data_IF_538102214121
#
_entry.id   IF_538102214121
#
_cell.length_a   1.000
_cell.length_b   1.000
_cell.length_c   1.000
_cell.angle_alpha   90.00
_cell.angle_beta   90.00
_cell.angle_gamma   90.00
#
_symmetry.space_group_name_H-M   'P 1'
#
loop_
_entity.id
_entity.type
_entity.pdbx_description
1 polymer ?
#
# COMPACT_ATOMS: atom_id res chain seq x y z
N UNK A 1 16.50 7.21 21.67
CA UNK A 1 16.05 7.41 20.25
C UNK A 1 17.03 6.99 19.29
N UNK A 2 17.20 6.35 18.20
CA UNK A 2 17.73 6.63 16.56
C UNK A 2 17.23 7.70 16.43
N UNK A 3 17.73 8.88 16.17
CA UNK A 3 17.14 10.30 15.07
C UNK A 3 16.98 9.87 14.21
N UNK A 4 17.76 9.11 13.55
CA UNK A 4 18.30 8.74 11.49
C UNK A 4 16.53 7.96 11.43
N UNK A 5 16.52 6.74 12.39
CA UNK A 5 14.88 6.28 12.14
C UNK A 5 13.71 7.34 11.67
N UNK A 6 13.63 7.68 12.78
CA UNK A 6 12.34 8.87 13.12
C UNK A 6 12.13 9.96 12.24
N UNK A 7 13.58 10.41 12.16
CA UNK A 7 13.54 11.03 10.78
C UNK A 7 13.62 10.72 9.43
N UNK A 8 13.52 9.34 9.01
CA UNK A 8 13.71 8.75 8.21
C UNK A 8 11.64 8.48 7.83
N UNK A 9 11.25 7.95 8.57
CA UNK A 9 9.65 7.35 8.67
C UNK A 9 8.94 8.85 8.11
N UNK A 10 9.22 10.14 9.22
CA UNK A 10 8.69 11.47 8.92
C UNK A 10 9.02 12.20 7.63
N UNK A 11 9.95 11.99 7.11
CA UNK A 11 10.64 11.97 5.85
C UNK A 11 9.72 11.04 4.44
N UNK A 12 10.17 10.11 4.79
CA UNK A 12 8.68 9.09 4.01
C UNK A 12 7.01 9.68 4.05
N UNK A 13 6.67 10.21 5.13
CA UNK A 13 5.82 11.14 5.48
C UNK A 13 5.28 12.06 4.54
N UNK A 14 6.27 13.18 5.03
CA UNK A 14 6.03 14.45 3.93
C UNK A 14 6.10 14.08 2.47
N UNK A 15 6.95 13.27 2.16
CA UNK A 15 7.68 13.10 0.83
C UNK A 15 6.09 12.92 0.00
N UNK A 16 5.08 11.13 0.80
CA UNK A 16 3.90 10.44 0.25
C UNK A 16 2.79 12.05 0.85
N UNK A 17 3.04 12.62 1.96
CA UNK A 17 1.45 13.62 2.13
C UNK A 17 2.09 14.74 0.50
N UNK A 18 3.57 15.02 0.47
CA UNK A 18 3.81 15.83 -0.36
C UNK A 18 3.02 16.33 -1.77
N UNK A 19 2.86 14.71 -2.12
CA UNK A 19 2.42 14.02 -3.40
C UNK A 19 0.92 14.56 -3.92
N UNK A 20 0.18 14.50 -2.95
CA UNK A 20 -1.30 14.64 -2.84
C UNK A 20 -1.31 16.21 -2.21
N UNK A 21 -1.09 17.18 -2.36
CA UNK A 21 -0.98 18.61 -2.60
C UNK A 21 -0.64 19.16 -1.49
N UNK A 22 -0.12 18.49 0.22
CA UNK A 22 0.39 19.03 1.17
C UNK A 22 1.93 19.94 0.65
N UNK A 23 1.71 20.87 1.37
CA UNK A 23 3.12 21.73 1.26
C UNK A 23 3.65 20.94 1.90
N UNK A 24 5.08 20.35 1.14
CA UNK A 24 6.72 19.92 1.48
C UNK A 24 7.15 20.41 0.23
N UNK A 25 8.83 20.40 1.00
CA UNK A 25 9.68 20.65 0.34
C UNK A 25 10.66 19.07 0.00
N UNK A 26 9.54 18.02 0.22
CA UNK A 26 10.44 16.63 -0.21
C UNK A 26 9.49 15.90 -0.70
N UNK A 27 9.94 15.50 -1.90
CA UNK A 27 8.59 14.70 -2.93
C UNK A 27 9.53 13.49 -3.57
N UNK A 28 9.49 12.41 -3.28
CA UNK A 28 10.41 11.31 -3.42
C UNK A 28 9.77 10.24 -4.39
N UNK A 29 8.43 10.63 -4.38
CA UNK A 29 7.55 9.59 -4.78
C UNK A 29 5.94 9.51 -5.75
N UNK A 30 6.94 10.86 -6.82
CA UNK A 30 6.29 11.23 -7.81
C UNK A 30 5.70 10.25 -9.07
N UNK A 31 6.24 9.27 -8.96
CA UNK A 31 5.97 8.16 -9.79
C UNK A 31 5.89 6.69 -9.15
N UNK A 32 5.17 6.59 -7.89
CA UNK A 32 4.80 5.67 -7.03
C UNK A 32 2.91 6.24 -6.99
N UNK A 33 2.14 5.39 -7.63
CA UNK A 33 0.76 5.34 -6.84
C UNK A 33 0.48 5.52 -5.45
N UNK A 34 -0.17 6.75 -4.94
CA UNK A 34 0.03 6.92 -3.70
C UNK A 34 -1.46 6.76 -2.96
N UNK A 35 -1.84 5.65 -2.09
CA UNK A 35 -2.60 4.82 -1.54
C UNK A 35 -3.22 6.03 -0.46
N UNK A 36 -4.31 6.94 -0.88
CA UNK A 36 -4.61 7.53 0.45
C UNK A 36 -4.79 6.64 1.71
N UNK A 37 -5.91 6.07 1.92
CA UNK A 37 -6.16 5.30 2.60
C UNK A 37 -5.03 4.71 4.26
N UNK A 38 -4.31 3.65 3.44
CA UNK A 38 -3.45 2.64 4.41
C UNK A 38 -2.14 4.59 4.51
N UNK A 39 -1.79 5.55 4.52
CA UNK A 39 -1.52 6.65 4.63
C UNK A 39 -2.28 7.25 5.41
N UNK A 40 -3.38 7.46 5.82
CA UNK A 40 -4.38 8.33 6.83
C UNK A 40 -4.26 7.25 8.29
N UNK A 41 -4.39 5.82 7.34
CA UNK A 41 -4.47 4.46 8.83
C UNK A 41 -3.65 4.83 9.66
N UNK A 42 -2.05 5.23 8.97
CA UNK A 42 -0.71 5.05 9.71
C UNK A 42 -0.27 6.63 10.30
N UNK A 43 -1.46 7.60 9.71
CA UNK A 43 -0.44 9.01 9.99
C UNK A 43 -0.34 8.89 11.42
N UNK A 44 -1.41 8.75 12.40
CA UNK A 44 -1.10 9.16 13.90
C UNK A 44 0.10 8.68 14.31
N UNK A 45 0.79 7.56 13.98
CA UNK A 45 2.03 7.33 14.30
C UNK A 45 3.17 8.41 13.81
N UNK A 46 3.11 9.69 13.23
CA UNK A 46 3.87 10.33 12.38
C UNK A 46 3.88 11.54 13.76
N UNK A 47 2.61 11.52 14.42
CA UNK A 47 2.56 13.30 14.80
C UNK A 47 3.03 13.29 16.31
N UNK A 48 3.65 12.54 16.61
CA UNK A 48 4.68 12.04 17.70
C UNK A 48 6.32 13.47 17.05
N UNK A 49 6.11 13.20 16.12
CA UNK A 49 7.29 13.40 15.35
C UNK A 49 7.31 15.03 14.60
N UNK A 50 6.62 15.04 14.28
CA UNK A 50 6.57 16.42 13.69
C UNK A 50 5.04 16.72 13.87
N UNK A 51 4.56 17.87 14.30
CA UNK A 51 3.11 18.59 15.02
C UNK A 51 2.50 19.52 13.17
N UNK A 52 3.41 19.91 12.73
CA UNK A 52 3.23 20.52 11.07
C UNK A 52 2.65 19.78 10.50
N UNK A 53 2.99 18.11 10.26
CA UNK A 53 2.32 17.35 9.69
C UNK A 53 0.59 17.06 10.15
N UNK A 54 0.88 16.91 11.79
CA UNK A 54 -0.92 16.94 11.69
C UNK A 54 -1.48 17.45 11.67
N UNK A 55 -1.09 18.83 11.43
CA UNK A 55 -2.03 19.82 11.02
C UNK A 55 -2.68 20.21 9.28
N UNK A 56 -1.63 19.46 8.38
CA UNK A 56 -1.65 19.26 7.28
C UNK A 56 -2.47 18.44 6.64
N UNK A 57 -2.37 16.81 7.59
CA UNK A 57 -3.09 15.73 7.27
C UNK A 57 -4.66 16.16 8.09
N UNK A 58 -4.73 16.87 9.03
CA UNK A 58 -6.44 16.97 9.14
C UNK A 58 -6.70 18.36 8.43
N UNK A 59 -6.27 19.12 7.74
CA UNK A 59 -6.69 20.00 6.62
C UNK A 59 -6.41 19.33 5.34
N UNK A 60 -5.57 17.97 4.94
CA UNK A 60 -6.03 17.73 3.69
C UNK A 60 -7.66 16.61 3.96
N UNK A 61 -7.89 15.62 5.38
CA UNK A 61 -8.58 15.29 5.46
C UNK A 61 -9.82 15.55 5.36
N UNK A 62 -9.84 17.04 5.98
CA UNK A 62 -11.53 17.64 6.18
C UNK A 62 -11.49 18.37 4.56
N UNK A 63 -10.51 18.56 3.87
CA UNK A 63 -10.75 18.74 2.56
C UNK A 63 -11.34 17.87 1.72
N UNK A 64 -11.11 16.65 1.54
CA UNK A 64 -11.21 15.45 0.83
C UNK A 64 -11.56 14.24 1.08
N UNK A 65 -12.46 14.28 2.25
CA UNK A 65 -12.91 13.17 2.68
C UNK A 65 -13.92 11.97 1.49
N UNK A 66 -14.40 12.85 0.67
CA UNK A 66 -15.48 12.30 0.09
C UNK A 66 -14.32 11.59 -1.74
N UNK A 67 -13.15 11.75 -1.56
CA UNK A 67 -12.40 11.20 -2.42
C UNK A 67 -11.75 9.88 -1.71
N UNK A 68 -12.02 9.85 -0.56
CA UNK A 68 -11.23 8.37 0.84
C UNK A 68 -12.90 7.25 0.70
N UNK A 69 -12.47 6.32 0.64
CA UNK A 69 -13.41 5.41 0.94
C UNK A 69 -13.43 4.53 2.46
N UNK A 70 -14.88 4.55 2.83
CA UNK A 70 -14.99 4.59 4.45
C UNK A 70 -15.20 3.21 4.85
N UNK A 71 -15.55 2.04 3.72
CA UNK A 71 -15.47 0.70 3.71
C UNK A 71 -13.67 0.18 3.49
N UNK A 72 -13.09 0.78 2.66
CA UNK A 72 -11.51 0.51 2.65
C UNK A 72 -10.79 0.92 3.86
N UNK A 73 -10.85 2.11 4.27
CA UNK A 73 -10.73 2.37 5.58
C UNK A 73 -10.57 0.95 6.71
N UNK A 74 -11.63 0.86 6.79
CA UNK A 74 -12.28 -0.03 8.23
C UNK A 74 -11.46 -1.79 7.58
N UNK A 75 -11.95 -1.91 6.12
CA UNK A 75 -10.94 -3.02 5.60
C UNK A 75 -9.08 -3.21 6.15
N UNK A 76 -8.80 -2.26 5.62
CA UNK A 76 -7.13 -1.37 6.13
C UNK A 76 -6.76 -2.09 7.52
N UNK A 77 -7.61 -0.63 8.69
CA UNK A 77 -7.50 -1.31 9.96
C UNK A 77 -7.35 -2.49 10.50
N UNK A 78 -8.24 -3.71 9.69
CA UNK A 78 -7.98 -4.78 10.59
C UNK A 78 -7.23 -5.84 9.48
N UNK A 79 -5.88 -5.13 8.93
CA UNK A 79 -4.73 -5.91 8.40
C UNK A 79 -4.01 -5.33 8.52
N UNK A 80 -3.72 -3.81 9.24
CA UNK A 80 -1.79 -3.15 9.74
C UNK A 80 -2.57 -3.84 11.32
N UNK A 81 -1.20 -3.59 11.72
CA UNK A 81 -0.31 -4.04 12.98
C UNK A 81 -1.41 -3.55 14.05
N UNK A 82 -1.21 -3.84 15.34
CA UNK A 82 -2.12 -3.64 16.16
C UNK A 82 -2.70 -2.41 16.82
N UNK A 83 -0.66 -1.79 16.88
CA UNK A 83 -0.62 -0.18 17.66
C UNK A 83 -1.36 1.06 16.13
N UNK A 84 -0.91 0.52 14.52
CA UNK A 84 -1.35 1.47 14.06
C UNK A 84 -2.75 1.17 14.14
N UNK A 85 -3.34 0.38 14.45
CA UNK A 85 -5.08 0.00 14.35
C UNK A 85 -5.47 1.44 15.76
N UNK A 86 -4.81 0.91 16.73
CA UNK A 86 -5.87 2.04 17.75
C UNK A 86 -4.80 2.94 17.42
N UNK A 87 -3.98 3.40 17.14
CA UNK A 87 -3.25 5.13 16.48
C UNK A 87 -4.36 5.82 15.53
N UNK A 88 -5.31 5.11 14.32
CA UNK A 88 -6.22 5.09 13.62
C UNK A 88 -7.39 5.76 14.37
N UNK A 89 -8.07 4.68 15.44
CA UNK A 89 -9.35 4.97 15.95
C UNK A 89 -9.09 6.01 16.97
N UNK A 90 -8.06 6.80 17.30
CA UNK A 90 -7.75 7.80 18.02
C UNK A 90 -7.77 8.85 17.05
N UNK A 91 -7.09 8.85 15.71
CA UNK A 91 -7.25 9.82 14.60
C UNK A 91 -8.80 9.87 14.24
N UNK A 92 -9.52 9.08 13.97
CA UNK A 92 -10.66 9.11 13.48
C UNK A 92 -11.61 9.49 14.34
N UNK A 93 -11.12 9.65 16.13
CA UNK A 93 -12.38 10.22 16.60
C UNK A 93 -12.05 11.71 16.67
N UNK A 94 -10.42 12.18 16.86
CA UNK A 94 -10.34 13.52 16.13
C UNK A 94 -11.18 13.90 15.09
N UNK A 95 -10.64 13.67 14.33
CA UNK A 95 -11.24 13.86 12.62
C UNK A 95 -12.97 14.28 12.36
N UNK A 96 -13.47 13.09 13.37
CA UNK A 96 -14.88 13.17 13.62
C UNK A 96 -15.49 14.70 14.47
N UNK A 97 -14.42 14.43 15.71
CA UNK A 97 -15.32 16.04 16.73
C UNK A 97 -14.70 16.76 15.45
N UNK A 98 -14.40 17.24 14.40
CA UNK A 98 -13.58 18.17 13.87
C UNK A 98 -14.94 18.14 11.99
N UNK A 99 -15.95 16.95 12.34
CA UNK A 99 -16.75 17.17 10.99
C UNK A 99 -16.25 16.63 10.17
N UNK A 100 -15.19 15.68 10.60
CA UNK A 100 -14.46 14.69 8.90
C UNK A 100 -15.07 13.39 8.90
N UNK A 101 -16.36 13.47 7.72
CA UNK A 101 -17.29 12.35 7.89
C UNK A 101 -16.84 11.35 6.75
N UNK A 102 -15.88 10.20 6.57
CA UNK A 102 -15.78 9.58 5.08
C UNK A 102 -16.74 8.76 4.60
N UNK A 103 -17.65 8.72 5.52
CA UNK A 103 -19.33 7.61 5.32
C UNK A 103 -20.45 8.72 5.04
N UNK A 104 -20.19 9.61 3.33
CA UNK A 104 -21.48 9.62 2.38
C UNK A 104 -22.30 10.68 2.79
N UNK A 105 -22.36 11.15 4.17
CA UNK A 105 -23.16 11.86 4.48
C UNK A 105 -22.53 13.15 4.38
N UNK A 106 -22.91 14.43 3.56
CA UNK A 106 -22.23 15.78 3.94
C UNK A 106 -22.47 16.33 5.58
N UNK A 107 -21.23 16.38 6.09
CA UNK A 107 -21.19 16.65 7.20
C UNK A 107 -21.83 18.69 6.94
N UNK A 108 -23.03 18.55 7.16
CA UNK A 108 -23.90 19.97 7.43
C UNK A 108 -23.06 20.99 8.23
N UNK A 109 -22.28 20.46 8.88
CA UNK A 109 -20.96 21.03 9.91
C UNK A 109 -19.75 21.20 9.36
N UNK A 110 -19.63 21.65 8.09
CA UNK A 110 -18.45 22.23 7.94
C UNK A 110 -18.09 23.19 8.77
N UNK A 111 -17.26 22.80 9.96
CA UNK A 111 -16.76 24.14 10.02
C UNK A 111 -15.84 24.78 9.25
N UNK A 112 -15.92 25.89 9.06
CA UNK A 112 -15.15 26.85 8.11
C UNK A 112 -13.86 26.94 8.99
N UNK A 113 -13.19 26.29 8.52
CA UNK A 113 -11.68 26.72 8.40
C UNK A 113 -11.60 27.76 7.58
N UNK A 114 -10.87 29.09 8.67
CA UNK A 114 -10.26 30.06 7.92
C UNK A 114 -9.35 29.82 6.93
N UNK A 115 -8.51 28.47 6.89
CA UNK A 115 -7.55 28.11 6.10
C UNK A 115 -7.90 27.70 4.68
N UNK A 116 -7.09 28.06 3.77
CA UNK A 116 -7.04 27.81 2.30
C UNK A 116 -7.15 26.35 2.16
N UNK A 117 -8.16 25.74 1.30
CA UNK A 117 -8.40 24.05 1.68
C UNK A 117 -7.31 23.72 0.88
N UNK A 118 -6.50 22.82 0.88
CA UNK A 118 -5.76 21.88 -0.12
C UNK A 118 -5.74 21.46 -1.45
N UNK A 119 -5.32 21.95 -2.54
CA UNK A 119 -5.68 21.55 -3.87
C UNK A 119 -4.97 20.32 -3.98
N UNK A 120 -5.56 19.66 -4.75
CA UNK A 120 -4.99 18.47 -5.23
C UNK A 120 -4.61 18.50 -6.38
N UNK A 121 -3.14 17.92 -6.85
CA UNK A 121 -2.63 18.17 -7.77
C UNK A 121 -3.10 17.00 -8.78
N UNK A 122 -3.96 17.05 -9.18
CA UNK A 122 -4.63 16.02 -10.24
C UNK A 122 -4.26 15.28 -11.21
N UNK A 123 -2.96 15.91 -12.10
CA UNK A 123 -1.85 15.75 -13.09
C UNK A 123 -0.95 14.70 -12.63
N UNK A 124 -0.68 14.91 -11.08
CA UNK A 124 0.37 13.88 -10.92
C UNK A 124 0.23 12.82 -11.56
N UNK A 125 1.30 11.53 -11.73
CA UNK A 125 1.23 10.19 -12.26
C UNK A 125 0.54 9.70 -10.44
N UNK A 126 1.26 10.12 -9.36
CA UNK A 126 0.97 9.75 -8.16
C UNK A 126 -0.07 9.54 -7.66
N UNK A 127 -0.96 10.33 -8.92
CA UNK A 127 -2.41 10.74 -8.11
C UNK A 127 -3.82 9.78 -9.06
N UNK A 128 -3.12 8.61 -9.31
CA UNK A 128 -3.81 7.64 -10.46
C UNK A 128 -4.70 7.15 -9.48
N UNK A 129 -4.67 6.63 -8.71
CA UNK A 129 -5.92 5.94 -7.78
C UNK A 129 -6.98 6.96 -7.73
N UNK A 130 -6.48 8.51 -7.22
CA UNK A 130 -7.99 9.39 -6.90
C UNK A 130 -8.33 9.93 -8.44
N UNK A 131 -7.51 9.86 -9.53
CA UNK A 131 -8.08 9.55 -10.84
C UNK A 131 -8.71 9.26 -11.64
N UNK A 132 -8.77 7.54 -11.17
CA UNK A 132 -9.63 6.45 -11.17
C UNK A 132 -11.28 6.80 -10.51
N UNK A 133 -11.10 7.21 -9.26
CA UNK A 133 -12.51 7.34 -8.39
C UNK A 133 -12.84 8.55 -9.15
N UNK A 134 -12.00 9.65 -9.45
CA UNK A 134 -13.00 10.92 -10.37
C UNK A 134 -13.65 10.32 -11.62
N UNK A 135 -13.04 9.06 -12.03
CA UNK A 135 -14.05 8.24 -13.47
C UNK A 135 -14.80 7.51 -13.07
N UNK A 136 -14.98 6.50 -11.98
CA UNK A 136 -15.42 5.57 -11.68
C UNK A 136 -16.10 5.61 -10.32
N UNK A 137 -16.07 6.38 -9.47
CA UNK A 137 -16.64 6.63 -8.00
C UNK A 137 -15.38 5.98 -7.24
N UNK A 138 -15.67 6.54 -5.95
CA UNK A 138 -14.67 5.91 -4.67
C UNK A 138 -15.58 4.70 -4.17
N UNK A 139 -14.29 3.83 -4.75
CA UNK A 139 -14.90 2.41 -4.56
C UNK A 139 -13.67 1.46 -5.10
N UNK A 140 -13.94 0.37 -4.93
CA UNK A 140 -13.22 -1.22 -5.35
C UNK A 140 -13.40 -0.97 -6.40
N UNK A 141 -13.81 -0.81 -7.73
CA UNK A 141 -14.20 -0.71 -9.21
C UNK A 141 -12.53 0.35 -9.53
N UNK A 142 -12.78 1.26 -8.94
CA UNK A 142 -11.68 2.35 -9.39
C UNK A 142 -9.99 1.50 -8.77
N UNK A 143 -10.45 1.27 -7.15
CA UNK A 143 -9.09 0.74 -6.94
C UNK A 143 -8.42 -0.63 -7.49
N UNK A 144 -9.32 -1.74 -8.15
CA UNK A 144 -9.03 -2.40 -8.72
C UNK A 144 -8.13 -1.86 -10.45
N UNK A 145 -8.90 -1.38 -10.82
CA UNK A 145 -8.25 -0.37 -12.34
C UNK A 145 -6.96 -0.04 -11.78
N UNK A 146 -6.95 0.58 -10.67
CA UNK A 146 -5.96 1.38 -10.21
C UNK A 146 -4.38 0.01 -10.21
N UNK A 147 -4.57 -1.18 -9.84
CA UNK A 147 -3.79 -2.27 -9.43
C UNK A 147 -3.61 -2.66 -11.03
N UNK A 148 -4.99 -3.01 -11.49
CA UNK A 148 -4.16 -3.80 -13.01
C UNK A 148 -3.27 -2.81 -13.70
N UNK A 149 -3.89 -1.78 -13.59
CA UNK A 149 -2.67 -0.16 -14.32
C UNK A 149 -1.23 -0.62 -13.56
N UNK A 150 -1.38 -0.70 -12.70
CA UNK A 150 0.26 -0.43 -11.86
C UNK A 150 0.93 -2.10 -12.53
N UNK A 151 0.19 -2.89 -12.41
CA UNK A 151 0.90 -4.45 -12.64
C UNK A 151 0.68 -4.67 -14.00
N UNK A 152 1.45 -4.16 -14.89
CA UNK A 152 0.83 -3.99 -16.85
C UNK A 152 2.33 -5.20 -16.59
N UNK A 153 1.61 -6.19 -17.54
CA UNK A 153 2.32 -7.80 -18.37
C UNK A 153 2.36 -9.05 -17.04
N UNK A 154 1.87 -8.30 -15.67
CA UNK A 154 1.39 -9.65 -14.73
C UNK A 154 0.05 -10.19 -14.93
N UNK A 155 -0.77 -11.05 -14.99
CA UNK A 155 -1.65 -11.66 -14.93
C UNK A 155 -1.79 -11.59 -13.03
N UNK A 156 -3.31 -11.22 -13.08
CA UNK A 156 -3.30 -11.17 -11.36
C UNK A 156 -4.61 -11.69 -11.09
N UNK A 157 -4.48 -12.88 -9.80
CA UNK A 157 -5.68 -13.54 -8.97
C UNK A 157 -6.04 -12.21 -8.59
N UNK A 158 -7.71 -12.53 -8.26
CA UNK A 158 -8.48 -11.96 -6.54
C UNK A 158 -7.58 -11.84 -5.77
N UNK A 159 -6.62 -12.74 -4.96
CA UNK A 159 -5.52 -12.77 -3.59
C UNK A 159 -4.44 -11.99 -4.07
N UNK A 160 -4.04 -11.63 -5.43
CA UNK A 160 -2.75 -10.93 -5.28
C UNK A 160 -3.06 -9.23 -5.12
N UNK A 161 -4.11 -8.71 -4.87
CA UNK A 161 -4.40 -7.13 -4.69
C UNK A 161 -5.33 -7.40 -3.21
N UNK A 162 -5.68 -8.01 -2.79
CA UNK A 162 -6.60 -8.40 -1.26
C UNK A 162 -6.27 -7.96 -0.45
N UNK A 163 -4.74 -7.09 0.03
CA UNK A 163 -4.37 -5.75 0.47
C UNK A 163 -4.64 -4.87 0.45
N UNK A 164 -5.87 -4.73 -1.05
CA UNK A 164 -6.56 -3.42 -1.16
C UNK A 164 -8.14 -2.86 -0.38
N UNK A 165 -8.27 -4.04 1.03
CA UNK A 165 -8.98 -3.69 2.03
C UNK A 165 -10.39 -4.30 2.08
N UNK A 166 -10.66 -4.62 0.46
CA UNK A 166 -12.02 -5.07 0.12
C UNK A 166 -12.31 -6.50 0.47
N UNK A 167 -13.58 -6.52 0.16
CA UNK A 167 -13.93 -8.65 0.72
C UNK A 167 -13.48 -9.19 -1.03
N UNK A 168 -12.52 -10.46 -0.79
CA UNK A 168 -12.00 -10.64 -1.86
C UNK A 168 -12.81 -11.16 -3.27
N UNK A 169 -14.29 -11.55 -2.59
CA UNK A 169 -15.53 -11.77 -3.41
C UNK A 169 -15.93 -10.98 -4.16
N UNK A 170 -15.81 -9.19 -3.58
CA UNK A 170 -16.20 -8.40 -4.39
C UNK A 170 -15.17 -7.81 -5.37
N UNK A 171 -13.55 -7.85 -5.05
CA UNK A 171 -12.73 -8.02 -5.66
C UNK A 171 -12.77 -8.61 -7.18
N UNK A 172 -13.15 -10.28 -6.69
CA UNK A 172 -13.44 -11.01 -8.26
C UNK A 172 -14.49 -10.60 -8.79
N UNK A 173 -15.67 -10.61 -8.33
CA UNK A 173 -16.84 -10.09 -8.98
C UNK A 173 -16.32 -8.76 -10.18
N UNK A 174 -15.85 -7.84 -9.30
CA UNK A 174 -15.15 -6.65 -10.49
C UNK A 174 -14.32 -6.81 -11.50
N UNK A 175 -14.21 -8.03 -11.13
CA UNK A 175 -12.22 -8.38 -12.41
C UNK A 175 -13.14 -9.01 -13.44
N UNK A 176 -14.21 -9.94 -13.43
CA UNK A 176 -15.03 -10.66 -14.18
C UNK A 176 -15.46 -9.94 -14.86
N UNK A 177 -16.39 -8.52 -14.37
CA UNK A 177 -17.03 -7.27 -14.98
C UNK A 177 -16.00 -6.52 -15.61
N UNK A 178 -14.76 -6.85 -15.76
CA UNK A 178 -13.95 -5.60 -15.92
C UNK A 178 -13.90 -6.26 -18.04
N UNK A 179 -14.04 -7.63 -17.22
CA UNK A 179 -13.38 -8.65 -18.08
C UNK A 179 -14.43 -8.45 -19.36
N UNK A 180 -15.50 -9.25 -18.78
CA UNK A 180 -16.64 -9.20 -19.59
C UNK A 180 -17.13 -8.13 -20.35
N UNK A 181 -16.53 -6.68 -20.00
CA UNK A 181 -16.78 -4.91 -20.75
C UNK A 181 -15.34 -4.88 -21.55
N UNK A 182 -14.22 -6.15 -21.68
CA UNK A 182 -13.48 -5.94 -22.26
C UNK A 182 -12.31 -5.03 -22.31
N UNK A 183 -12.23 -4.67 -20.92
CA UNK A 183 -11.46 -3.80 -19.77
C UNK A 183 -10.30 -4.45 -19.48
N UNK A 184 -10.56 -5.74 -19.32
CA UNK A 184 -9.71 -6.59 -18.99
C UNK A 184 -9.47 -8.11 -19.62
N UNK A 185 -8.45 -8.70 -19.89
CA UNK A 185 -8.66 -9.98 -20.61
C UNK A 185 -8.46 -11.05 -19.19
N UNK A 186 -9.20 -12.22 -19.13
CA UNK A 186 -9.44 -13.39 -18.58
C UNK A 186 -8.43 -14.60 -18.76
N UNK A 187 -7.60 -15.29 -17.88
CA UNK A 187 -7.68 -16.41 -18.36
C UNK A 187 -7.77 -17.56 -17.31
N UNK A 188 -7.92 -18.76 -17.59
CA UNK A 188 -7.96 -20.24 -16.27
C UNK A 188 -6.66 -20.07 -16.32
N UNK A 189 -6.47 -20.24 -14.93
CA UNK A 189 -5.09 -20.46 -13.81
C UNK A 189 -5.24 -21.17 -13.03
N UNK A 190 -4.85 -23.09 -13.20
CA UNK A 190 -5.29 -24.09 -12.25
C UNK A 190 -6.53 -23.70 -11.90
N UNK A 191 -6.82 -23.53 -10.62
CA UNK A 191 -8.28 -23.15 -9.48
C UNK A 191 -8.70 -21.67 -9.71
N UNK A 192 -7.96 -20.97 -10.24
CA UNK A 192 -8.65 -19.26 -10.38
C UNK A 192 -8.42 -18.87 -11.78
N UNK A 193 -8.88 -17.89 -11.88
CA UNK A 193 -9.06 -17.01 -12.75
C UNK A 193 -8.08 -16.06 -12.54
N UNK A 194 -6.86 -15.63 -13.71
CA UNK A 194 -6.09 -14.42 -13.44
C UNK A 194 -6.64 -13.28 -14.46
N UNK A 195 -6.15 -12.23 -14.26
CA UNK A 195 -6.62 -10.77 -15.79
C UNK A 195 -5.88 -10.12 -15.70
N UNK A 196 -5.54 -9.48 -17.12
CA UNK A 196 -4.83 -8.16 -17.36
C UNK A 196 -5.70 -7.12 -17.76
N UNK A 197 -4.83 -5.98 -17.57
CA UNK A 197 -5.47 -5.16 -18.00
C UNK A 197 -5.26 -4.74 -19.50
N UNK A 198 -6.78 -4.71 -20.52
CA UNK A 198 -6.43 -4.60 -22.22
C UNK A 198 -6.24 -3.54 -22.49
N UNK A 199 -5.02 -3.18 -23.26
CA UNK A 199 -4.47 -1.98 -24.17
C UNK A 199 -4.47 -1.02 -22.67
N UNK A 200 -3.32 -1.17 -22.24
CA UNK A 200 -2.46 -0.86 -21.27
C UNK A 200 -2.31 0.51 -21.56
N UNK A 201 -2.08 0.82 -22.33
CA UNK A 201 -1.18 2.15 -23.40
C UNK A 201 -2.34 3.21 -23.35
N UNK A 202 -3.61 3.12 -23.39
CA UNK A 202 -5.14 3.94 -23.34
C UNK A 202 -4.90 4.39 -22.19
N UNK A 203 -5.05 3.68 -21.34
CA UNK A 203 -5.03 4.03 -19.72
C UNK A 203 -3.62 4.55 -19.50
N UNK A 204 -2.52 4.48 -19.61
CA UNK A 204 -1.83 5.37 -19.25
C UNK A 204 -1.48 6.69 -20.15
N UNK A 205 -2.04 6.64 -21.40
CA UNK A 205 -2.28 8.13 -21.77
C UNK A 205 -3.10 8.89 -21.48
N UNK A 206 -4.39 8.55 -21.06
CA UNK A 206 -5.45 8.96 -20.60
C UNK A 206 -5.16 9.74 -19.09
N UNK A 207 -4.30 8.65 -18.23
CA UNK A 207 -4.02 8.61 -16.71
C UNK A 207 -2.90 9.52 -16.18
N UNK A 208 -1.67 10.06 -17.64
CA UNK A 208 -0.60 10.10 -17.34
C UNK A 208 0.66 9.16 -16.71
N UNK A 209 0.34 8.51 -16.53
CA UNK A 209 0.87 7.14 -15.57
C UNK A 209 1.40 6.39 -16.06
N UNK A 210 2.44 6.38 -17.25
CA UNK A 210 3.03 5.58 -17.67
C UNK A 210 4.37 5.23 -16.81
N UNK A 211 4.17 4.29 -16.54
CA UNK A 211 5.42 3.47 -15.53
C UNK A 211 4.75 3.12 -14.25
N UNK A 212 3.84 3.99 -13.70
CA UNK A 212 3.60 3.66 -12.09
C UNK A 212 3.88 2.50 -11.49
N UNK A 213 4.03 2.89 -10.40
CA UNK A 213 4.40 1.69 -9.43
C UNK A 213 3.16 1.81 -8.13
N UNK A 214 2.62 0.22 -7.92
CA UNK A 214 1.86 0.50 -6.56
C UNK A 214 2.43 -0.35 -5.74
N UNK A 215 2.89 -0.21 -5.10
CA UNK A 215 3.68 -0.74 -3.70
C UNK A 215 2.36 -1.19 -2.61
N UNK A 216 2.43 -2.54 -1.65
CA UNK A 216 1.34 -2.64 -1.11
C UNK A 216 1.68 -1.33 0.04
N UNK A 217 1.42 -0.61 0.37
CA UNK A 217 1.07 0.87 1.32
C UNK A 217 1.35 0.03 2.37
N UNK A 218 0.11 -0.67 2.52
CA UNK A 218 -0.05 -1.45 4.20
C UNK A 218 1.43 -2.02 4.61
N UNK A 219 1.84 -2.73 4.16
CA UNK A 219 3.17 -3.54 4.44
C UNK A 219 4.23 -2.06 4.47
N UNK A 220 3.94 -1.19 3.47
CA UNK A 220 5.05 -0.48 3.69
C UNK A 220 5.36 0.62 5.06
N UNK A 221 3.60 0.90 5.39
CA UNK A 221 3.47 1.53 6.99
C UNK A 221 3.64 0.31 7.86
N UNK A 222 3.45 -0.60 7.72
CA UNK A 222 3.56 -1.65 8.62
C UNK A 222 4.71 -1.94 9.22
N UNK A 223 6.24 -1.75 8.39
CA UNK A 223 7.17 -1.82 8.27
C UNK A 223 7.69 -0.41 9.33
N UNK A 224 7.29 1.03 8.99
CA UNK A 224 7.30 1.85 9.04
C UNK A 224 6.97 2.23 10.63
N UNK A 225 6.06 0.94 11.05
CA UNK A 225 5.38 1.32 12.34
C UNK A 225 6.48 0.46 13.54
N UNK A 226 6.51 -0.61 12.66
CA UNK A 226 7.80 -1.71 13.56
C UNK A 226 8.81 -0.74 13.70
N UNK A 227 9.10 -0.01 12.92
CA UNK A 227 10.65 1.08 12.87
C UNK A 227 10.40 1.95 14.18
N UNK A 228 9.41 2.48 14.45
CA UNK A 228 8.95 3.66 15.06
C UNK A 228 8.67 2.99 16.77
N UNK A 229 8.34 1.74 16.49
CA UNK A 229 8.16 1.45 18.14
C UNK A 229 9.13 1.03 18.36
N UNK A 230 10.35 0.07 17.38
CA UNK A 230 11.64 -0.19 18.42
C UNK A 230 12.68 1.29 18.77
N UNK A 231 12.31 2.48 17.78
CA UNK A 231 12.95 3.44 18.62
C UNK A 231 12.23 3.81 19.74
N UNK A 232 11.18 3.54 20.10
CA UNK A 232 10.57 3.89 21.17
C UNK A 232 10.95 2.76 22.78
N UNK A 233 11.74 1.58 22.08
CA UNK A 233 12.29 0.82 22.88
C UNK A 233 13.70 1.50 23.53
N UNK A 234 14.22 1.88 22.34
CA UNK A 234 15.84 2.17 22.69
C UNK A 234 16.19 3.03 23.81
N UNK A 235 15.42 3.21 24.76
CA UNK A 235 15.91 3.89 26.09
C UNK A 235 15.88 2.70 27.24
N UNK A 236 15.00 1.94 27.03
CA UNK A 236 14.69 0.70 28.06
C UNK A 236 15.93 -0.05 28.22
N UNK A 237 15.43 -1.14 29.40
CA UNK A 237 17.03 -1.95 29.80
C UNK A 237 17.37 -2.73 28.43
N UNK A 238 18.60 -3.12 28.33
CA UNK A 238 19.33 -3.94 27.32
C UNK A 238 18.62 -5.51 27.46
N UNK A 239 17.92 -6.01 28.61
CA UNK A 239 16.85 -7.25 28.29
C UNK A 239 15.45 -7.05 27.62
N UNK A 240 15.14 -5.89 28.00
CA UNK A 240 13.79 -5.40 26.98
C UNK A 240 14.51 -5.02 25.66
N UNK A 241 15.20 -4.31 25.70
CA UNK A 241 16.15 -4.27 23.78
C UNK A 241 16.14 -5.48 23.50
N UNK A 242 16.26 -6.14 23.52
CA UNK A 242 16.69 -7.74 23.40
C UNK A 242 15.67 -8.48 22.58
N UNK A 243 14.23 -8.94 23.42
CA UNK A 243 13.07 -8.72 23.48
C UNK A 243 12.64 -8.06 22.36
N UNK A 244 12.91 -6.79 22.41
CA UNK A 244 11.82 -6.06 21.30
C UNK A 244 12.36 -6.01 19.89
N UNK A 245 14.38 -6.62 19.83
CA UNK A 245 14.79 -6.70 18.50
C UNK A 245 14.39 -8.38 18.24
N UNK A 246 14.32 -8.82 19.15
CA UNK A 246 13.74 -9.95 18.75
C UNK A 246 12.37 -10.50 18.00
N UNK A 247 11.45 -10.10 18.69
CA UNK A 247 9.96 -9.76 18.12
C UNK A 247 10.15 -9.13 16.88
N UNK A 248 10.83 -7.83 16.59
CA UNK A 248 10.86 -6.83 15.32
C UNK A 248 11.66 -7.89 14.37
N UNK A 249 12.69 -8.39 14.63
CA UNK A 249 13.16 -9.08 13.42
C UNK A 249 12.05 -10.29 12.73
N UNK A 250 11.15 -11.01 13.53
CA UNK A 250 10.50 -11.47 12.88
C UNK A 250 9.82 -11.26 12.47
N UNK A 251 8.83 -9.43 12.37
CA UNK A 251 8.08 -9.39 11.90
C UNK A 251 8.70 -8.64 10.33
N UNK A 252 9.98 -8.21 10.63
CA UNK A 252 11.00 -7.52 9.34
C UNK A 252 10.95 -8.37 8.65
N UNK A 253 11.57 -9.56 9.07
CA UNK A 253 11.48 -10.74 8.26
C UNK A 253 10.37 -11.34 7.22
N UNK A 254 9.24 -11.56 7.52
CA UNK A 254 7.94 -11.44 7.01
C UNK A 254 7.39 -10.19 6.12
N UNK A 255 8.18 -9.01 6.67
CA UNK A 255 7.21 -7.95 5.99
C UNK A 255 8.18 -7.49 4.92
N UNK A 256 9.97 -7.49 4.95
CA UNK A 256 10.60 -8.04 3.77
C UNK A 256 10.54 -8.40 3.05
N UNK A 257 10.10 -9.87 3.13
CA UNK A 257 9.78 -11.00 1.86
C UNK A 257 8.33 -10.70 0.91
N UNK A 258 7.57 -10.26 1.77
CA UNK A 258 6.45 -9.81 1.04
C UNK A 258 6.69 -8.03 -0.08
N UNK A 259 7.21 -7.62 0.76
CA UNK A 259 7.72 -6.35 -0.08
C UNK A 259 9.20 -6.16 -0.82
N UNK A 260 9.74 -7.50 -1.33
CA UNK A 260 11.28 -7.73 -1.77
C UNK A 260 11.66 -6.87 -1.77
N UNK A 261 12.43 -7.23 -0.40
CA UNK A 261 13.38 -6.12 0.32
C UNK A 261 14.47 -7.15 0.59
N UNK A 262 15.15 -6.84 0.56
CA UNK A 262 16.56 -7.28 1.50
C UNK A 262 16.28 -8.35 2.73
N UNK A 263 17.17 -9.48 3.20
CA UNK A 263 16.66 -10.04 4.09
C UNK A 263 17.25 -9.50 5.20
N UNK A 264 16.39 -9.43 6.40
CA UNK A 264 17.66 -9.17 7.84
C UNK A 264 18.34 -10.62 8.03
N UNK A 265 19.91 -9.85 8.44
CA UNK A 265 20.03 -11.08 9.23
C UNK A 265 19.71 -11.56 10.00
N UNK A 266 20.17 -13.36 10.36
CA UNK A 266 19.90 -13.71 11.46
C UNK A 266 19.90 -13.48 13.46
N UNK A 267 18.99 -13.30 14.00
CA UNK A 267 19.00 -12.75 14.74
C UNK A 267 19.23 -13.62 16.34
N UNK A 268 18.85 -14.89 16.25
CA UNK A 268 18.75 -16.15 17.37
C UNK A 268 19.75 -16.25 17.64
N UNK A 269 20.09 -16.14 18.97
CA UNK A 269 21.03 -16.24 20.16
C UNK A 269 22.09 -15.54 20.11
N UNK A 270 22.11 -13.84 19.03
CA UNK A 270 22.84 -13.21 19.33
C UNK A 270 22.75 -12.01 20.48
N UNK A 271 24.21 -11.74 20.75
CA UNK A 271 24.17 -10.36 21.77
C UNK A 271 23.80 -8.99 21.16
N UNK A 272 24.51 -9.00 19.92
CA UNK A 272 24.24 -8.23 18.92
C UNK A 272 22.96 -7.56 18.30
N UNK A 273 21.96 -8.42 18.64
CA UNK A 273 20.78 -8.90 17.66
C UNK A 273 20.14 -7.56 17.53
N UNK A 274 20.13 -6.30 18.65
CA UNK A 274 19.39 -5.01 18.61
C UNK A 274 20.44 -4.13 18.17
N UNK A 275 21.69 -4.50 17.60
CA UNK A 275 22.46 -3.37 16.42
C UNK A 275 22.18 -3.74 15.13
N UNK A 276 22.07 -4.88 15.06
CA UNK A 276 21.85 -5.73 13.18
C UNK A 276 20.10 -5.23 13.15
N UNK A 277 19.41 -5.40 13.98
CA UNK A 277 17.83 -4.79 13.51
C UNK A 277 17.82 -3.29 13.37
N UNK A 278 18.65 -2.85 14.03
CA UNK A 278 18.14 -0.86 14.03
C UNK A 278 19.05 -1.06 12.51
N UNK A 279 20.40 -1.07 12.47
CA UNK A 279 21.06 -0.63 11.34
C UNK A 279 20.47 -1.24 9.93
N UNK A 280 20.36 -2.50 10.02
CA UNK A 280 19.09 -2.44 8.48
C UNK A 280 17.24 -1.64 8.70
N UNK A 281 17.15 -1.51 9.74
CA UNK A 281 15.88 -0.37 9.45
C UNK A 281 16.74 0.74 9.40
N UNK A 282 17.56 1.37 9.48
CA UNK A 282 17.59 2.83 9.18
C UNK A 282 17.98 2.93 8.13
N UNK A 283 19.04 1.77 7.32
CA UNK A 283 19.21 1.71 5.55
C UNK A 283 17.80 1.89 5.04
N UNK A 284 16.78 0.30 5.61
CA UNK A 284 15.63 0.45 4.56
C UNK A 284 14.36 2.32 5.18
N UNK A 285 14.82 2.52 6.26
CA UNK A 285 13.87 3.41 6.06
C UNK A 285 13.88 4.50 5.49
N UNK A 286 15.47 4.90 5.66
CA UNK A 286 16.05 5.96 4.36
C UNK A 286 15.85 5.91 2.71
N UNK A 287 15.70 4.31 2.42
CA UNK A 287 15.71 3.69 0.94
C UNK A 287 14.07 4.36 0.87
N UNK A 288 13.43 3.96 1.56
CA UNK A 288 11.77 4.11 2.01
C UNK A 288 11.62 5.86 1.65
N UNK A 289 12.37 6.40 2.74
CA UNK A 289 12.44 7.98 2.48
C UNK A 289 12.65 8.55 1.21
N UNK A 290 13.75 8.04 0.53
CA UNK A 290 14.21 8.25 -0.65
C UNK A 290 13.69 7.72 -1.84
N UNK A 291 12.37 7.05 -1.64
CA UNK A 291 11.95 6.80 -3.00
C UNK A 291 12.54 5.86 -3.48
N UNK A 292 13.69 5.19 -3.25
CA UNK A 292 15.02 4.10 -3.77
C UNK A 292 14.66 2.64 -3.26
N UNK A 293 14.01 2.43 -2.32
CA UNK A 293 13.57 0.96 -1.77
C UNK A 293 12.86 -0.30 -3.16
N UNK A 294 13.22 -1.23 -2.96
CA UNK A 294 13.00 -2.25 -3.54
C UNK A 294 11.52 -2.54 -3.54
N UNK A 295 10.74 -2.30 -2.66
CA UNK A 295 9.63 -2.01 -2.21
C UNK A 295 8.71 -0.96 -3.31
N UNK A 296 9.24 -0.44 -3.79
CA UNK A 296 8.54 0.55 -4.91
C UNK A 296 9.14 -0.01 -6.62
N UNK A 297 9.82 -0.57 -6.46
CA UNK A 297 10.71 -1.39 -8.08
C UNK A 297 9.47 -2.14 -8.42
N UNK A 298 8.84 -2.33 -9.68
CA UNK A 298 8.06 -3.39 -10.60
C UNK A 298 8.85 -4.65 -10.54
N UNK A 299 8.15 -5.34 -10.25
CA UNK A 299 9.49 -6.83 -9.61
C UNK A 299 9.49 -7.43 -11.02
N UNK A 300 10.43 -7.50 -11.27
CA UNK A 300 10.87 -8.05 -12.62
C UNK A 300 10.16 -8.75 -13.81
N UNK A 301 9.85 -9.56 -15.34
CA UNK A 301 9.44 -10.30 -14.89
C UNK A 301 10.61 -11.32 -15.67
N UNK A 302 10.83 -11.87 -13.95
CA UNK A 302 11.60 -13.03 -13.79
C UNK A 302 11.10 -14.65 -14.01
N UNK A 303 10.73 -15.42 -15.24
CA UNK A 303 10.18 -15.91 -15.65
C UNK A 303 9.87 -16.88 -14.27
N UNK A 304 9.00 -17.01 -13.14
CA UNK A 304 8.63 -18.13 -12.59
C UNK A 304 7.95 -18.80 -13.31
N UNK A 305 7.57 -19.55 -14.27
CA UNK A 305 6.87 -20.65 -14.89
C UNK A 305 8.01 -21.89 -14.94
N UNK A 306 8.26 -22.00 -14.55
CA UNK A 306 9.02 -24.28 -14.60
C UNK A 306 8.32 -24.92 -15.71
N UNK A 307 8.26 -25.15 -16.79
CA UNK A 307 8.24 -26.09 -17.40
C UNK A 307 7.27 -27.32 -16.78
N UNK A 308 6.07 -26.76 -16.71
CA UNK A 308 4.74 -28.23 -17.46
C UNK A 308 5.26 -28.95 -18.47
N UNK A 309 6.33 -30.20 -18.37
CA UNK A 309 6.57 -31.27 -19.27
C UNK A 309 4.60 -31.53 -19.95
N UNK A 310 4.55 -31.13 -21.43
CA UNK A 310 3.74 -31.65 -21.83
C UNK A 310 4.20 -33.31 -22.38
N UNK A 311 3.58 -34.28 -21.30
CA UNK A 311 3.24 -35.59 -21.73
C UNK A 311 2.25 -36.11 -22.83
N UNK A 312 3.23 -36.40 -24.02
CA UNK A 312 1.94 -36.66 -25.30
C UNK A 312 0.65 -37.59 -24.81
N UNK A 313 -0.16 -36.99 -25.12
CA UNK A 313 -1.63 -37.95 -25.29
C UNK A 313 -1.65 -39.16 -25.69
N UNK A 314 -1.61 -39.72 -25.30
CA UNK A 314 -1.84 -41.72 -25.61
C UNK A 314 -3.62 -41.27 -25.91
N UNK A 315 -3.12 -41.37 -27.89
CA UNK A 315 -4.73 -41.46 -28.85
C UNK A 315 -4.89 -43.33 -28.40
N UNK A 316 -5.86 -43.89 -27.65
CA UNK A 316 -6.61 -44.76 -27.74
C UNK A 316 -7.21 -45.13 -29.21
N UNK A 317 -6.67 -45.51 -29.86
CA UNK A 317 -6.91 -46.54 -31.02
C UNK A 317 -8.11 -47.49 -30.73
N UNK A 318 -9.78 -47.21 -31.11
CA UNK A 318 -10.74 -47.90 -30.89
C UNK A 318 -10.23 -48.63 -32.31
N UNK A 319 -10.01 -50.04 -32.34
CA UNK A 319 -10.36 -50.97 -33.20
C UNK A 319 -11.59 -51.61 -33.21
N UNK A 320 -12.29 -51.67 -34.23
CA UNK A 320 -13.31 -52.32 -34.62
C UNK A 320 -13.39 -53.50 -34.82
N UNK A 321 -14.15 -54.33 -34.17
CA UNK A 321 -14.30 -55.51 -34.62
C UNK A 321 -15.65 -55.95 -34.42
N UNK A 322 -16.48 -56.50 -35.04
CA UNK A 322 -17.79 -57.22 -34.95
C UNK A 322 -18.67 -56.23 -35.50
N UNK A 323 -19.13 -56.67 -36.84
CA UNK A 323 -19.85 -57.65 -37.37
C UNK A 323 -19.10 -57.45 -39.29
#
# INVERSE_FOLDING_TARGET
MSKAITKNVTDLGWSVWGELGVPSVVRNHADVAIDPEPLIVFSRTLFSSDARLQEQISRWCSAHADRVSASRLQGIQKAVVPDVAKDFDELAEELRAHGVLWAGRPSATRRTTTAKPIELPTTRPALVRLRLRALCGVGARADVLAELLAHQGRWLVASDIDHLGYAKRSIARILAELADAGLAKARAERNTIAYELARPERWEELLGAASIVSPDWVKVFDLAAVAFQLNVESEKSESVRRVAASKAAKQIDALAALLGLSSLSPTTGRSDAWDVVTAWLELETKMLADGTSSAFRRTPLVAARVSVSRKPRRTKSRASTKR
#
